data_IF_464509814641
#
_entry.id   IF_464509814641
#
_cell.length_a   1.000
_cell.length_b   1.000
_cell.length_c   1.000
_cell.angle_alpha   90.00
_cell.angle_beta   90.00
_cell.angle_gamma   90.00
#
_symmetry.space_group_name_H-M   'P 1'
#
loop_
_entity.id
_entity.type
_entity.pdbx_description
1 polymer ?
#
# COMPACT_ATOMS: atom_id res chain seq x y z
N UNK A 1 -0.64 -11.68 -2.83
CA UNK A 1 0.75 -10.89 -2.06
C UNK A 1 1.00 -9.81 -2.58
N UNK A 2 0.99 -8.36 -2.11
CA UNK A 2 1.73 -7.32 -1.97
C UNK A 2 2.79 -7.27 -2.39
N UNK A 3 3.72 -6.11 -2.82
CA UNK A 3 4.83 -5.50 -3.28
C UNK A 3 5.27 -4.67 -2.85
N UNK A 4 6.46 -4.28 -2.94
CA UNK A 4 7.07 -3.14 -2.92
C UNK A 4 7.02 -2.13 -4.20
N UNK A 5 6.36 -0.90 -4.19
CA UNK A 5 6.71 -0.08 -5.47
C UNK A 5 7.42 0.83 -4.99
N UNK A 6 7.34 1.78 -6.28
CA UNK A 6 7.71 2.95 -6.19
C UNK A 6 6.54 3.87 -6.80
N UNK A 7 6.55 5.41 -6.65
CA UNK A 7 5.10 6.10 -6.86
C UNK A 7 6.03 7.18 -7.18
N UNK A 8 5.71 8.06 -8.51
CA UNK A 8 6.04 9.76 -8.25
C UNK A 8 5.62 10.83 -7.72
N UNK A 9 5.90 11.29 -6.46
CA UNK A 9 5.63 12.34 -5.66
C UNK A 9 4.95 13.78 -6.48
N UNK A 10 4.01 14.56 -6.29
CA UNK A 10 3.96 15.79 -6.98
C UNK A 10 5.00 16.66 -7.42
N UNK A 11 6.28 16.66 -6.53
CA UNK A 11 7.31 17.56 -6.59
C UNK A 11 8.41 16.44 -7.75
N UNK A 12 8.44 15.09 -8.22
CA UNK A 12 8.98 14.59 -9.75
C UNK A 12 9.93 13.31 -8.26
N UNK A 13 10.01 13.66 -7.20
CA UNK A 13 10.71 12.29 -6.70
C UNK A 13 10.25 11.48 -6.69
N UNK A 14 10.60 10.09 -6.29
CA UNK A 14 9.41 8.95 -5.93
C UNK A 14 9.89 8.62 -4.29
N UNK A 15 9.07 8.15 -4.24
CA UNK A 15 8.19 7.22 -2.62
C UNK A 15 8.09 5.67 -2.87
N UNK A 16 8.67 5.38 -1.94
CA UNK A 16 8.22 3.47 -1.53
C UNK A 16 6.92 3.60 -0.89
N UNK A 17 6.55 2.44 -1.61
CA UNK A 17 5.40 1.98 -0.31
C UNK A 17 4.85 0.72 -1.16
N UNK A 18 4.24 -0.24 0.04
CA UNK A 18 3.59 -1.39 0.09
C UNK A 18 2.57 -1.56 -0.78
N UNK A 19 2.11 -2.30 -2.02
CA UNK A 19 0.98 -2.34 -2.73
C UNK A 19 0.12 -3.82 -2.66
N UNK A 20 -0.36 -3.96 -2.13
CA UNK A 20 -1.71 -5.14 -1.32
C UNK A 20 -2.52 -5.08 -2.97
N UNK A 21 -2.80 -6.13 -4.01
CA UNK A 21 -3.86 -6.18 -4.77
C UNK A 21 -4.91 -7.73 -4.53
N UNK A 22 -5.93 -6.98 -4.96
CA UNK A 22 -7.08 -8.25 -5.02
C UNK A 22 -6.83 -8.85 -6.28
N UNK A 23 -7.55 -10.65 -5.84
CA UNK A 23 -7.34 -11.63 -7.08
C UNK A 23 -8.09 -10.81 -8.43
N UNK A 24 -8.85 -10.34 -8.29
CA UNK A 24 -9.89 -9.25 -9.65
C UNK A 24 -9.25 -7.99 -9.23
N UNK A 25 -8.19 -7.36 -9.64
CA UNK A 25 -7.91 -6.53 -9.48
C UNK A 25 -8.65 -5.21 -10.60
N UNK A 26 -9.20 -5.77 -11.74
CA UNK A 26 -10.23 -4.50 -12.43
C UNK A 26 -11.28 -3.93 -12.05
N UNK A 27 -10.77 -2.61 -12.04
CA UNK A 27 -12.07 -1.96 -11.20
C UNK A 27 -11.98 -2.06 -9.46
N UNK A 28 -11.29 -2.81 -8.96
CA UNK A 28 -11.18 -2.70 -7.84
C UNK A 28 -11.09 -1.34 -6.97
N UNK A 29 -12.20 -1.45 -5.87
CA UNK A 29 -11.61 0.32 -4.98
C UNK A 29 -10.31 0.19 -4.72
N UNK A 30 -9.92 1.76 -4.33
CA UNK A 30 -8.83 2.01 -3.35
C UNK A 30 -9.04 1.93 -2.55
N UNK A 31 -7.74 1.71 -1.24
CA UNK A 31 -7.64 2.57 -0.02
C UNK A 31 -6.28 2.93 0.53
N UNK A 32 -5.74 4.08 0.65
CA UNK A 32 -4.48 4.18 1.11
C UNK A 32 -4.78 3.83 2.67
N UNK A 33 -3.63 2.77 3.12
CA UNK A 33 -3.42 2.68 4.12
C UNK A 33 -2.59 3.82 5.25
N UNK A 34 -2.49 4.14 6.34
CA UNK A 34 -1.56 5.18 6.76
C UNK A 34 -0.86 4.57 7.67
N UNK A 35 0.45 4.33 7.58
CA UNK A 35 1.27 3.63 8.81
C UNK A 35 1.06 4.24 10.43
N UNK A 36 1.59 3.35 11.10
CA UNK A 36 1.89 4.29 12.53
C UNK A 36 3.26 4.58 12.65
N UNK A 37 3.93 4.90 14.06
CA UNK A 37 4.83 5.65 14.17
C UNK A 37 6.24 4.71 13.91
N UNK A 38 6.04 3.31 13.76
CA UNK A 38 6.55 2.05 13.42
C UNK A 38 7.16 1.58 11.99
N UNK A 39 6.79 2.31 11.13
CA UNK A 39 6.92 2.70 9.26
C UNK A 39 6.54 1.38 9.56
N UNK A 40 6.19 0.65 7.64
CA UNK A 40 5.81 -0.04 7.07
C UNK A 40 6.21 -1.21 7.90
N UNK A 41 5.69 -2.51 8.86
CA UNK A 41 5.61 -3.94 9.08
C UNK A 41 4.78 -4.56 8.93
N UNK A 42 4.78 -5.85 9.65
CA UNK A 42 3.88 -7.19 9.18
C UNK A 42 3.12 -6.95 9.59
N UNK A 43 2.56 -6.18 10.56
CA UNK A 43 0.74 -5.47 11.63
C UNK A 43 0.24 -4.96 10.03
N UNK A 44 1.01 -4.10 9.32
CA UNK A 44 -0.02 -3.08 8.66
C UNK A 44 0.17 -4.04 7.45
N UNK A 45 0.82 -4.52 7.18
CA UNK A 45 1.15 -5.58 5.71
C UNK A 45 0.09 -6.45 6.04
N UNK A 46 -0.22 -7.07 7.33
CA UNK A 46 -1.70 -8.20 7.36
C UNK A 46 -2.55 -7.32 7.32
N UNK A 47 -2.47 -6.52 7.87
CA UNK A 47 -3.96 -5.51 7.60
C UNK A 47 -4.27 -4.88 6.02
N UNK A 48 -3.39 -4.51 5.15
CA UNK A 48 -3.82 -4.45 3.85
C UNK A 48 -3.84 -5.70 3.49
N UNK A 49 -3.37 -6.58 3.18
CA UNK A 49 -3.51 -8.04 2.84
C UNK A 49 -4.44 -8.80 2.62
N UNK A 50 -5.70 -8.45 4.16
CA UNK A 50 -7.06 -8.64 4.91
C UNK A 50 -8.14 -8.09 3.76
N UNK A 51 -7.44 -6.59 3.71
CA UNK A 51 -8.49 -5.60 2.55
C UNK A 51 -8.78 -6.61 1.46
N UNK A 52 -7.02 -6.55 0.62
CA UNK A 52 -6.89 -7.04 -0.86
C UNK A 52 -8.01 -7.98 -0.50
N UNK A 53 -8.00 -9.33 0.34
CA UNK A 53 -8.75 -10.64 0.01
C UNK A 53 -10.04 -10.28 0.51
N UNK A 54 -10.43 -9.20 0.73
CA UNK A 54 -12.13 -8.73 0.69
C UNK A 54 -12.24 -7.66 -0.82
N UNK A 55 -11.17 -7.73 -1.68
CA UNK A 55 -11.80 -7.11 -2.93
C UNK A 55 -10.94 -5.34 -3.21
N UNK A 56 -10.39 -5.49 -2.13
CA UNK A 56 -9.95 -3.99 -2.32
C UNK A 56 -8.12 -3.85 -3.00
N UNK A 57 -8.09 -2.85 -3.42
CA UNK A 57 -6.52 -2.52 -3.89
C UNK A 57 -6.33 -1.43 -2.97
N UNK A 58 -4.92 -1.62 -2.09
CA UNK A 58 -4.40 -1.04 -0.81
C UNK A 58 -3.19 -0.68 -0.86
N UNK A 59 -2.87 0.77 -0.98
CA UNK A 59 -1.60 1.58 -0.81
C UNK A 59 -1.10 2.03 0.68
N UNK A 60 0.16 1.15 0.98
CA UNK A 60 0.75 2.19 2.28
C UNK A 60 1.77 2.73 1.97
N UNK A 61 2.03 3.95 2.21
CA UNK A 61 2.79 4.91 1.66
C UNK A 61 4.06 4.56 2.87
N UNK A 62 5.06 4.27 2.61
CA UNK A 62 6.58 4.34 3.63
C UNK A 62 6.72 5.85 3.94
N UNK A 63 6.29 6.38 4.82
CA UNK A 63 5.72 7.94 5.04
C UNK A 63 7.46 8.52 5.66
N UNK A 64 8.09 7.35 6.19
CA UNK A 64 9.66 7.72 6.93
C UNK A 64 10.67 7.62 5.91
N UNK A 65 10.50 7.24 4.53
CA UNK A 65 11.40 6.70 3.55
C UNK A 65 10.81 7.69 2.58
N UNK A 66 9.67 8.60 2.57
CA UNK A 66 9.31 9.22 1.49
C UNK A 66 8.89 10.68 1.27
#
# INVERSE_FOLDING_TARGET
>A
MGSMIEFTRPDGAKAPGYLAEPGDAKNAPGIVMLEEWWGVNDQIISTAERMAAAGFRVLIPDLYRG
#
